data_IF_196109250248
#
_entry.id   IF_196109250248
#
_cell.length_a   1.000
_cell.length_b   1.000
_cell.length_c   1.000
_cell.angle_alpha   90.00
_cell.angle_beta   90.00
_cell.angle_gamma   90.00
#
_symmetry.space_group_name_H-M   'P 1'
#
loop_
_entity.id
_entity.type
_entity.pdbx_description
1 polymer ?
#
# COMPACT_ATOMS: atom_id res chain seq x y z
N UNK A 1 -44.98 -8.36 -8.50
CA UNK A 1 -44.70 -8.46 -7.89
C UNK A 1 -44.15 -8.72 -7.58
N UNK A 2 -43.29 -9.01 -7.98
CA UNK A 2 -42.33 -9.59 -7.41
C UNK A 2 -41.05 -8.82 -7.54
N UNK A 3 -40.92 -7.97 -7.96
CA UNK A 3 -40.26 -7.13 -7.69
C UNK A 3 -39.10 -6.93 -7.14
N UNK A 4 -39.72 -7.39 -5.91
CA UNK A 4 -39.02 -6.74 -4.68
C UNK A 4 -37.83 -7.81 -4.85
N UNK A 5 -37.70 -8.86 -5.20
CA UNK A 5 -36.51 -9.62 -5.76
C UNK A 5 -35.63 -8.80 -6.63
N UNK A 6 -35.68 -8.22 -7.08
CA UNK A 6 -34.86 -7.34 -8.21
C UNK A 6 -33.89 -6.15 -7.34
N UNK A 7 -34.61 -5.96 -6.52
CA UNK A 7 -34.20 -4.67 -5.60
C UNK A 7 -32.85 -5.31 -4.58
N UNK A 8 -33.60 -6.46 -4.24
CA UNK A 8 -32.22 -7.64 -3.46
C UNK A 8 -31.08 -7.18 -4.34
N UNK A 9 -31.17 -7.71 -5.35
CA UNK A 9 -29.80 -8.10 -6.41
C UNK A 9 -28.92 -6.67 -6.29
N UNK A 10 -29.73 -5.32 -6.67
CA UNK A 10 -29.05 -4.31 -7.02
C UNK A 10 -28.06 -3.82 -5.64
N UNK A 11 -28.75 -3.93 -4.36
CA UNK A 11 -28.40 -3.37 -3.33
C UNK A 11 -26.77 -4.49 -3.12
N UNK A 12 -26.63 -5.60 -4.19
CA UNK A 12 -25.50 -6.19 -3.79
C UNK A 12 -24.27 -5.17 -4.44
N UNK A 13 -24.79 -4.85 -5.59
CA UNK A 13 -23.63 -3.82 -6.29
C UNK A 13 -22.87 -2.94 -5.45
N UNK A 14 -23.85 -2.38 -4.62
CA UNK A 14 -22.89 -1.08 -3.83
C UNK A 14 -21.97 -1.73 -2.98
N UNK A 15 -22.16 -2.80 -2.58
CA UNK A 15 -20.55 -3.43 -1.80
C UNK A 15 -19.55 -3.69 -2.30
N UNK A 16 -19.78 -3.37 -3.62
CA UNK A 16 -18.30 -3.02 -4.79
C UNK A 16 -17.45 -1.98 -4.28
N UNK A 17 -18.25 -0.75 -3.84
CA UNK A 17 -17.55 0.86 -4.20
C UNK A 17 -16.23 0.43 -2.99
N UNK A 18 -16.01 0.36 -1.79
CA UNK A 18 -15.28 -0.03 -0.90
C UNK A 18 -14.00 -0.54 -1.55
N UNK A 19 -14.15 -1.81 -2.17
CA UNK A 19 -13.04 -2.26 -2.73
C UNK A 19 -12.17 -1.26 -3.71
N UNK A 20 -12.59 -0.22 -4.09
CA UNK A 20 -12.09 0.67 -5.04
C UNK A 20 -10.96 1.45 -4.36
N UNK A 21 -10.82 1.46 -3.28
CA UNK A 21 -10.06 2.07 -2.60
C UNK A 21 -9.09 1.37 -2.15
N UNK A 22 -7.10 1.94 -2.52
CA UNK A 22 -6.12 1.37 -1.94
C UNK A 22 -5.52 0.45 -3.23
N UNK A 23 -4.50 0.39 -3.31
CA UNK A 23 -3.70 -0.26 -4.01
C UNK A 23 -2.61 -1.29 -3.37
N UNK A 24 -2.74 -2.68 -3.91
CA UNK A 24 -1.71 -3.83 -3.56
C UNK A 24 -0.30 -3.02 -4.28
N UNK A 25 0.38 -3.74 -2.88
CA UNK A 25 1.83 -3.63 -3.11
C UNK A 25 2.84 -4.71 -2.02
N UNK A 26 4.19 -4.91 -2.78
CA UNK A 26 4.77 -5.93 -2.41
C UNK A 26 5.93 -5.30 -1.60
N UNK A 27 6.02 -5.63 -0.67
CA UNK A 27 7.27 -4.79 -0.06
C UNK A 27 8.47 -5.58 -0.55
N UNK A 28 9.54 -4.85 -1.13
CA UNK A 28 10.46 -5.33 -2.07
C UNK A 28 12.01 -5.40 -1.66
N UNK A 29 12.15 -4.24 -1.00
CA UNK A 29 13.68 -4.24 -0.17
C UNK A 29 13.24 -3.35 1.14
N UNK A 30 13.63 -3.77 2.12
CA UNK A 30 13.72 -3.78 3.21
C UNK A 30 15.10 -3.85 4.24
N UNK A 31 15.60 -2.92 4.05
CA UNK A 31 16.90 -2.97 4.76
C UNK A 31 17.13 -2.79 6.22
N UNK A 32 17.60 -3.92 7.30
CA UNK A 32 17.39 -3.76 8.75
C UNK A 32 18.32 -2.42 9.11
N UNK A 33 17.99 -2.04 10.22
CA UNK A 33 18.33 -0.70 10.77
C UNK A 33 17.48 0.41 10.09
N UNK A 34 16.92 0.06 8.67
CA UNK A 34 16.36 1.64 8.15
C UNK A 34 15.20 1.75 7.65
N UNK A 35 14.37 2.90 8.26
CA UNK A 35 13.05 2.80 8.50
C UNK A 35 12.55 3.31 6.87
N UNK A 36 13.32 3.41 6.45
CA UNK A 36 12.71 3.21 4.88
C UNK A 36 12.72 2.36 3.92
N UNK A 37 11.80 1.81 2.96
CA UNK A 37 11.48 0.44 2.71
C UNK A 37 11.39 0.97 1.07
N UNK A 38 10.87 0.20 0.45
CA UNK A 38 10.42 -0.02 -1.22
C UNK A 38 8.96 -0.72 -1.43
N UNK A 39 8.23 -0.19 -1.78
CA UNK A 39 6.88 -1.51 -1.84
C UNK A 39 6.70 -0.98 -3.45
N UNK A 40 6.86 -2.50 -4.34
CA UNK A 40 6.73 -2.18 -5.75
C UNK A 40 4.89 -2.55 -5.93
N UNK A 41 4.27 -1.79 -6.93
CA UNK A 41 2.78 -2.26 -7.15
C UNK A 41 3.04 -1.83 -8.97
N UNK A 42 1.66 -2.17 -9.44
CA UNK A 42 1.35 -2.37 -10.55
C UNK A 42 1.67 -1.31 -11.52
N UNK A 43 1.98 0.52 -10.48
CA UNK A 43 2.03 1.19 -11.14
C UNK A 43 3.31 1.89 -10.92
N UNK A 44 4.05 1.28 -10.71
CA UNK A 44 5.91 1.62 -10.34
C UNK A 44 5.91 1.22 -8.62
N UNK A 45 7.57 1.57 -8.59
CA UNK A 45 7.76 1.58 -7.03
C UNK A 45 7.61 2.77 -5.73
N UNK A 46 7.48 2.77 -5.18
CA UNK A 46 6.75 3.35 -3.87
C UNK A 46 7.94 3.89 -3.03
N UNK A 47 8.25 4.62 -2.62
CA UNK A 47 9.20 5.03 -1.52
C UNK A 47 9.14 5.37 0.01
N UNK A 48 8.55 4.41 0.79
CA UNK A 48 8.00 4.89 2.08
C UNK A 48 8.45 4.81 3.64
N UNK A 49 8.38 5.71 4.31
CA UNK A 49 9.41 5.81 5.40
C UNK A 49 8.21 5.37 7.05
N UNK A 50 8.66 4.43 7.12
CA UNK A 50 7.90 4.02 8.36
C UNK A 50 8.25 4.94 9.41
N UNK A 51 6.97 4.61 9.86
CA UNK A 51 6.27 5.44 11.35
C UNK A 51 5.93 4.98 12.26
N UNK A 52 5.43 3.72 12.49
CA UNK A 52 4.69 2.95 13.52
C UNK A 52 3.85 2.32 13.15
N UNK A 53 3.24 1.54 14.41
CA UNK A 53 2.51 -0.07 13.70
C UNK A 53 3.30 -1.39 13.49
N UNK A 54 3.10 -2.01 12.60
CA UNK A 54 3.82 -3.19 12.24
C UNK A 54 5.16 -2.80 11.68
N UNK A 55 5.89 -3.96 11.78
CA UNK A 55 7.14 -3.39 11.30
C UNK A 55 7.34 -4.33 9.85
N UNK A 56 6.93 -3.79 8.73
CA UNK A 56 6.98 -4.73 7.35
C UNK A 56 7.99 -5.82 7.08
N UNK A 57 8.01 -6.53 6.62
CA UNK A 57 9.00 -7.50 5.98
C UNK A 57 8.74 -7.53 4.34
N UNK A 58 10.36 -7.82 3.79
CA UNK A 58 9.90 -8.14 2.63
C UNK A 58 9.45 -8.96 2.47
N UNK A 59 8.94 -8.71 1.64
CA UNK A 59 7.21 -9.96 0.64
C UNK A 59 5.92 -9.94 1.09
N UNK A 60 5.82 -9.16 2.52
CA UNK A 60 4.43 -8.55 2.70
C UNK A 60 3.97 -8.03 2.10
N UNK A 61 2.39 -7.65 1.81
CA UNK A 61 1.63 -7.12 1.07
C UNK A 61 0.75 -6.15 1.36
N UNK A 62 1.07 -5.17 0.99
CA UNK A 62 0.56 -3.46 1.65
C UNK A 62 -0.79 -3.34 0.64
N UNK A 63 -1.78 -2.54 1.57
CA UNK A 63 -2.84 -2.47 0.62
C UNK A 63 -2.74 -0.95 1.07
N UNK A 64 -2.68 0.58 0.36
CA UNK A 64 -3.21 1.45 1.21
C UNK A 64 -3.03 2.54 0.17
N UNK A 65 -3.42 3.71 0.14
CA UNK A 65 -3.36 4.91 -0.79
C UNK A 65 -1.58 5.62 -1.12
N UNK A 66 -1.12 5.36 -2.19
CA UNK A 66 0.37 5.60 -2.36
C UNK A 66 0.47 6.68 -3.51
N UNK A 67 -1.01 7.38 -3.91
CA UNK A 67 -1.02 7.97 -4.93
C UNK A 67 -1.16 9.41 -4.42
N UNK A 68 -0.85 9.63 -3.19
CA UNK A 68 -0.69 10.70 -2.47
C UNK A 68 1.04 10.77 -1.84
N UNK A 69 1.75 11.77 -1.51
CA UNK A 69 2.35 12.23 -0.31
C UNK A 69 2.09 12.38 0.75
N UNK A 70 2.86 12.10 1.37
CA UNK A 70 2.70 12.30 2.96
C UNK A 70 2.16 11.56 4.33
N UNK A 71 1.80 11.55 5.27
CA UNK A 71 1.26 9.96 6.32
C UNK A 71 0.34 9.48 5.61
N UNK A 72 0.18 8.24 6.02
CA UNK A 72 -0.88 7.38 5.17
C UNK A 72 -1.09 6.00 5.96
N UNK A 73 -2.23 5.47 6.70
CA UNK A 73 -2.26 4.69 7.12
C UNK A 73 -1.94 3.65 6.33
N UNK A 74 -1.64 2.45 6.31
CA UNK A 74 -1.87 1.23 5.41
C UNK A 74 -1.89 -0.04 6.17
N UNK A 75 -2.29 -0.94 5.20
CA UNK A 75 -2.39 -2.23 5.78
C UNK A 75 -1.83 -3.31 5.66
N UNK A 76 -1.85 -4.52 6.06
CA UNK A 76 -0.38 -5.43 5.97
C UNK A 76 -1.34 -6.46 6.56
N UNK A 77 -1.65 -6.71 4.75
CA UNK A 77 -2.35 -8.42 4.76
C UNK A 77 -1.82 -9.31 5.15
N UNK A 78 -0.56 -9.14 5.12
CA UNK A 78 0.35 -10.33 5.28
C UNK A 78 0.27 -10.81 6.96
N UNK A 79 0.26 -9.48 7.70
CA UNK A 79 0.59 -10.34 8.98
C UNK A 79 -1.52 -9.66 9.27
N UNK A 80 -1.83 -9.49 9.13
CA UNK A 80 -3.25 -8.74 9.64
C UNK A 80 -3.41 -7.33 10.39
N UNK A 81 -2.37 -6.65 10.07
CA UNK A 81 -2.23 -5.33 10.79
C UNK A 81 -1.64 -4.16 9.97
N UNK A 82 -2.11 -3.06 10.79
CA UNK A 82 -1.72 -1.42 10.14
C UNK A 82 -0.21 -1.09 10.34
N UNK A 83 -0.57 -0.26 9.40
CA UNK A 83 1.12 0.65 9.66
C UNK A 83 1.11 2.25 9.43
N UNK A 84 1.90 2.75 9.43
CA UNK A 84 1.64 4.38 9.71
C UNK A 84 2.96 4.62 8.76
N UNK A 85 2.96 4.89 7.57
CA UNK A 85 4.42 5.45 6.96
C UNK A 85 3.76 6.61 6.44
N UNK A 86 5.45 7.04 6.11
CA UNK A 86 4.92 8.74 5.02
C UNK A 86 5.34 8.24 3.04
N UNK A 87 4.51 8.70 2.68
CA UNK A 87 5.02 8.51 1.38
C UNK A 87 5.76 9.71 0.69
N UNK A 88 6.72 8.82 0.37
CA UNK A 88 7.92 10.23 0.02
C UNK A 88 7.96 10.27 -1.07
N UNK A 89 7.70 9.22 -2.02
CA UNK A 89 8.02 9.24 -3.61
C UNK A 89 7.12 8.22 -4.18
N UNK A 90 6.28 8.00 -5.24
CA UNK A 90 5.48 7.06 -5.81
C UNK A 90 5.60 6.92 -7.68
N UNK A 91 5.79 6.10 -8.35
CA UNK A 91 5.38 6.01 -9.52
C UNK A 91 7.13 5.96 -9.43
N UNK A 92 7.94 5.28 -9.44
CA UNK A 92 9.26 5.75 -9.47
C UNK A 92 9.78 3.89 -10.32
N UNK A 93 10.86 4.08 -10.79
CA UNK A 93 11.49 3.15 -11.72
C UNK A 93 12.31 2.59 -10.57
N UNK A 94 12.61 0.94 -10.78
CA UNK A 94 13.16 0.40 -10.32
C UNK A 94 14.56 0.93 -9.27
N UNK A 95 15.24 1.35 -10.70
CA UNK A 95 16.80 2.21 -10.54
C UNK A 95 16.53 3.58 -9.79
N UNK A 96 15.36 4.20 -10.09
CA UNK A 96 14.95 5.20 -9.12
C UNK A 96 15.25 5.38 -8.16
N UNK A 97 14.28 3.95 -7.27
CA UNK A 97 13.91 3.38 -6.07
C UNK A 97 14.75 3.67 -5.56
N UNK A 98 15.58 2.47 -5.86
CA UNK A 98 17.04 1.61 -5.19
C UNK A 98 17.82 2.91 -5.30
N UNK A 99 18.31 3.78 -5.82
CA UNK A 99 18.99 4.93 -5.68
C UNK A 99 18.62 5.81 -4.43
N UNK A 100 16.95 5.80 -4.55
CA UNK A 100 16.45 6.90 -3.47
C UNK A 100 17.03 6.09 -2.29
N UNK A 101 16.57 4.69 -1.76
CA UNK A 101 16.53 4.03 -0.68
C UNK A 101 17.94 4.15 -0.31
N UNK A 102 19.35 4.11 -0.90
CA UNK A 102 20.10 3.94 -0.67
C UNK A 102 20.55 5.30 -0.08
N UNK A 103 20.03 6.77 -0.98
CA UNK A 103 20.59 7.81 -0.31
C UNK A 103 20.02 8.26 0.96
N UNK A 104 19.00 7.19 1.84
CA UNK A 104 17.92 7.29 3.18
C UNK A 104 18.93 6.34 4.02
N UNK A 105 18.86 5.19 3.30
CA UNK A 105 19.45 4.10 4.36
C UNK A 105 21.43 4.00 4.89
N UNK A 106 21.62 4.47 3.63
CA UNK A 106 23.26 4.69 4.21
C UNK A 106 23.56 3.95 5.05
#
# INVERSE_FOLDING_TARGET
MKIPAIAASLLILSTFAPLAFGARGEVVYRKSGCDHFIVETNMGYVLLDWYGGDDPSEGDVLVGNYEEYGMKDVYNLSTDSEIRVWVEEYWLSKDAALEKLNQQCD
#
